data_IF_604372041870
#
_entry.id   IF_604372041870
#
_cell.length_a   1.000
_cell.length_b   1.000
_cell.length_c   1.000
_cell.angle_alpha   90.00
_cell.angle_beta   90.00
_cell.angle_gamma   90.00
#
_symmetry.space_group_name_H-M   'P 1'
#
loop_
_entity.id
_entity.type
_entity.pdbx_description
1 polymer ?
#
# COMPACT_ATOMS: atom_id res chain seq x y z
N UNK A 1 -43.79 -24.22 -37.05
CA UNK A 1 -44.30 -23.27 -36.09
C UNK A 1 -43.28 -23.67 -35.34
N UNK A 2 -42.26 -23.14 -34.70
CA UNK A 2 -40.87 -24.00 -33.82
C UNK A 2 -41.55 -24.09 -32.39
N UNK A 3 -42.20 -25.34 -31.80
CA UNK A 3 -42.04 -25.30 -30.54
C UNK A 3 -41.30 -25.05 -29.54
N UNK A 4 -41.41 -23.41 -29.55
CA UNK A 4 -40.42 -22.85 -28.20
C UNK A 4 -40.53 -23.24 -26.93
N UNK A 5 -39.27 -23.89 -26.51
CA UNK A 5 -39.48 -24.97 -25.37
C UNK A 5 -39.15 -24.02 -24.39
N UNK A 6 -40.17 -24.03 -23.28
CA UNK A 6 -39.99 -23.00 -22.12
C UNK A 6 -38.97 -23.79 -21.08
N UNK A 7 -38.15 -22.00 -20.76
CA UNK A 7 -36.90 -22.91 -19.43
C UNK A 7 -37.67 -21.86 -17.99
N UNK A 8 -37.78 -23.42 -16.72
CA UNK A 8 -38.39 -22.72 -16.11
C UNK A 8 -36.36 -22.61 -15.07
N UNK A 9 -36.77 -21.55 -14.31
CA UNK A 9 -35.31 -20.67 -13.43
C UNK A 9 -36.00 -20.66 -11.76
N UNK A 10 -34.99 -20.64 -11.05
CA UNK A 10 -35.06 -20.17 -10.12
C UNK A 10 -33.87 -19.32 -9.33
N UNK A 11 -34.73 -18.32 -9.82
CA UNK A 11 -33.75 -16.56 -9.59
C UNK A 11 -33.26 -16.30 -8.27
N UNK A 12 -32.13 -16.47 -7.99
CA UNK A 12 -31.13 -15.83 -6.84
C UNK A 12 -31.61 -13.78 -6.46
N UNK A 13 -31.59 -14.16 -4.97
CA UNK A 13 -31.66 -12.21 -4.94
C UNK A 13 -30.77 -11.73 -5.82
N UNK A 14 -29.39 -12.03 -6.46
CA UNK A 14 -28.98 -10.90 -7.31
C UNK A 14 -29.39 -11.22 -8.62
N UNK A 15 -30.87 -11.67 -8.82
CA UNK A 15 -31.29 -12.33 -10.47
C UNK A 15 -30.65 -12.85 -11.19
N UNK A 16 -29.59 -13.70 -10.24
CA UNK A 16 -28.92 -14.46 -11.28
C UNK A 16 -29.84 -16.35 -11.21
N UNK A 17 -29.97 -16.20 -12.55
CA UNK A 17 -30.60 -18.04 -12.17
C UNK A 17 -29.21 -19.05 -11.34
N UNK A 18 -30.18 -19.48 -10.29
CA UNK A 18 -28.94 -20.31 -9.60
C UNK A 18 -29.26 -22.41 -9.70
N UNK A 19 -30.71 -22.56 -10.41
CA UNK A 19 -31.34 -23.56 -10.88
C UNK A 19 -32.13 -23.49 -12.12
N UNK A 20 -31.83 -24.48 -13.23
CA UNK A 20 -32.64 -24.10 -14.04
C UNK A 20 -33.21 -25.72 -14.64
N UNK A 21 -34.04 -25.80 -15.79
CA UNK A 21 -34.55 -26.89 -16.31
C UNK A 21 -35.82 -26.51 -17.53
N UNK A 22 -35.67 -27.59 -17.94
CA UNK A 22 -36.64 -27.87 -19.11
C UNK A 22 -38.02 -28.04 -18.94
N UNK A 23 -38.68 -28.85 -17.68
CA UNK A 23 -39.54 -28.71 -17.01
C UNK A 23 -39.97 -27.71 -15.88
N UNK A 24 -41.12 -28.01 -15.66
CA UNK A 24 -41.60 -26.96 -14.04
C UNK A 24 -41.19 -27.94 -12.77
N UNK A 25 -40.20 -27.49 -12.07
CA UNK A 25 -39.56 -28.05 -10.82
C UNK A 25 -40.28 -26.95 -9.32
N UNK A 26 -40.44 -27.88 -8.41
CA UNK A 26 -40.64 -27.04 -6.87
C UNK A 26 -39.22 -26.07 -6.65
N UNK A 27 -39.74 -24.68 -6.43
CA UNK A 27 -38.98 -23.81 -6.37
C UNK A 27 -38.61 -22.52 -7.39
N UNK A 28 -39.03 -23.31 -8.39
CA UNK A 28 -38.95 -22.27 -9.81
C UNK A 28 -39.99 -20.84 -9.77
N UNK A 29 -38.93 -19.82 -9.37
CA UNK A 29 -39.74 -18.81 -9.28
C UNK A 29 -40.09 -17.32 -10.94
N UNK A 30 -39.34 -18.32 -12.06
CA UNK A 30 -39.72 -17.69 -13.35
C UNK A 30 -39.33 -18.43 -14.33
N UNK A 31 -40.38 -18.13 -15.16
CA UNK A 31 -40.13 -19.26 -16.32
C UNK A 31 -39.87 -17.98 -18.07
N UNK A 32 -39.25 -18.57 -19.02
CA UNK A 32 -39.13 -17.89 -20.16
C UNK A 32 -38.83 -19.05 -21.21
N UNK A 33 -39.24 -18.22 -22.48
CA UNK A 33 -38.65 -19.22 -23.87
C UNK A 33 -37.35 -19.16 -23.82
N UNK A 34 -37.28 -20.58 -24.30
CA UNK A 34 -35.63 -20.55 -24.45
C UNK A 34 -35.08 -20.04 -25.46
N UNK A 35 -34.18 -19.06 -25.31
CA UNK A 35 -33.65 -18.05 -26.50
C UNK A 35 -31.81 -18.61 -26.87
N UNK A 36 -31.49 -17.67 -27.62
CA UNK A 36 -29.97 -18.10 -28.08
C UNK A 36 -28.71 -17.32 -26.28
N UNK A 37 -29.22 -17.91 -25.45
CA UNK A 37 -28.62 -17.90 -24.14
C UNK A 37 -28.62 -19.32 -23.30
N UNK A 38 -27.76 -18.80 -22.56
CA UNK A 38 -27.62 -19.78 -21.40
C UNK A 38 -27.61 -19.35 -19.89
N UNK A 39 -28.20 -20.01 -19.17
CA UNK A 39 -28.31 -19.75 -17.64
C UNK A 39 -27.04 -18.94 -16.89
N UNK A 40 -26.38 -19.05 -17.27
CA UNK A 40 -25.62 -18.75 -16.38
C UNK A 40 -24.77 -17.54 -17.39
N UNK A 41 -25.65 -16.94 -18.44
CA UNK A 41 -24.58 -16.14 -19.09
C UNK A 41 -25.40 -14.25 -18.77
N UNK A 42 -26.65 -15.03 -18.15
CA UNK A 42 -27.80 -14.02 -18.35
C UNK A 42 -28.77 -13.80 -16.63
N UNK A 43 -29.08 -12.32 -16.90
CA UNK A 43 -29.82 -12.03 -15.17
C UNK A 43 -30.94 -11.56 -15.60
N UNK A 44 -32.11 -11.68 -14.77
CA UNK A 44 -33.29 -11.40 -14.55
C UNK A 44 -33.68 -10.24 -13.75
N UNK A 45 -33.68 -9.09 -14.36
CA UNK A 45 -34.24 -8.16 -14.11
C UNK A 45 -35.43 -7.81 -13.31
N UNK A 46 -36.29 -7.07 -12.47
CA UNK A 46 -37.22 -7.14 -11.25
C UNK A 46 -38.31 -6.81 -12.37
N UNK A 47 -38.34 -6.64 -13.53
CA UNK A 47 -39.57 -6.98 -14.31
C UNK A 47 -39.81 -7.84 -15.26
N UNK A 48 -38.98 -8.92 -15.15
CA UNK A 48 -39.09 -10.13 -15.99
C UNK A 48 -38.26 -10.65 -16.93
N UNK A 49 -37.51 -8.87 -17.61
CA UNK A 49 -36.65 -8.99 -18.81
C UNK A 49 -35.41 -9.71 -18.49
N UNK A 50 -34.90 -10.70 -19.22
CA UNK A 50 -33.77 -11.22 -19.41
C UNK A 50 -32.84 -10.66 -19.99
N UNK A 51 -31.51 -10.39 -19.29
CA UNK A 51 -30.07 -9.72 -19.83
C UNK A 51 -29.45 -10.37 -20.01
N UNK A 52 -28.57 -10.20 -21.01
CA UNK A 52 -27.38 -10.35 -20.41
C UNK A 52 -26.46 -10.07 -19.71
N UNK A 53 -25.67 -11.18 -18.66
CA UNK A 53 -24.89 -10.42 -17.66
C UNK A 53 -23.30 -9.90 -18.48
N UNK A 54 -23.52 -9.03 -17.50
CA UNK A 54 -22.42 -8.51 -18.18
C UNK A 54 -21.00 -8.65 -17.44
N UNK A 55 -19.80 -8.53 -17.71
CA UNK A 55 -18.72 -8.84 -17.72
C UNK A 55 -18.09 -8.84 -16.03
N UNK A 56 -17.97 -10.01 -15.38
CA UNK A 56 -17.81 -10.12 -13.43
C UNK A 56 -16.65 -8.96 -13.79
N UNK A 57 -16.31 -8.45 -12.94
CA UNK A 57 -14.89 -7.61 -12.65
C UNK A 57 -13.91 -8.36 -11.58
N UNK A 58 -14.53 -8.42 -10.25
CA UNK A 58 -14.17 -9.60 -8.96
C UNK A 58 -15.22 -10.54 -8.58
N UNK A 59 -14.08 -11.20 -8.39
CA UNK A 59 -15.18 -12.40 -7.79
C UNK A 59 -15.83 -12.10 -6.50
N UNK A 60 -15.84 -11.53 -5.63
CA UNK A 60 -16.61 -10.49 -4.48
C UNK A 60 -17.62 -9.60 -5.38
N UNK A 61 -18.17 -9.43 -6.36
CA UNK A 61 -19.14 -8.23 -6.48
C UNK A 61 -20.13 -8.86 -6.88
N UNK A 62 -21.07 -8.00 -6.24
CA UNK A 62 -22.63 -8.67 -6.79
C UNK A 62 -23.32 -8.27 -7.59
N UNK A 63 -24.11 -8.69 -8.13
CA UNK A 63 -24.82 -7.86 -9.34
C UNK A 63 -25.74 -7.44 -8.82
N UNK A 64 -25.95 -6.21 -9.05
CA UNK A 64 -27.53 -5.64 -8.82
C UNK A 64 -28.60 -5.62 -9.83
N UNK A 65 -29.97 -6.61 -9.66
CA UNK A 65 -30.38 -6.88 -10.56
C UNK A 65 -31.50 -5.54 -11.39
N UNK A 66 -31.76 -4.88 -10.58
CA UNK A 66 -32.58 -3.53 -10.76
C UNK A 66 -31.52 -2.70 -11.81
N UNK A 67 -29.84 -2.53 -11.89
CA UNK A 67 -29.46 -1.27 -12.56
C UNK A 67 -28.72 -2.59 -13.16
N UNK A 68 -28.37 -3.61 -13.53
CA UNK A 68 -27.73 -4.61 -14.10
C UNK A 68 -26.19 -4.38 -13.93
N UNK A 69 -25.70 -3.72 -12.86
CA UNK A 69 -24.16 -3.08 -12.35
C UNK A 69 -23.48 -4.18 -11.56
N UNK A 70 -22.79 -4.19 -11.53
CA UNK A 70 -21.78 -5.23 -10.37
C UNK A 70 -21.12 -4.24 -9.46
N UNK A 71 -22.02 -4.69 -7.94
CA UNK A 71 -21.28 -3.75 -7.09
C UNK A 71 -19.94 -4.74 -6.14
N UNK A 72 -19.71 -3.51 -6.03
CA UNK A 72 -18.71 -4.44 -4.54
C UNK A 72 -19.28 -4.97 -3.71
N UNK A 73 -19.48 -6.10 -3.49
CA UNK A 73 -20.35 -6.99 -2.04
C UNK A 73 -19.29 -7.32 -1.62
N UNK A 74 -17.88 -6.78 -0.89
CA UNK A 74 -17.29 -6.97 0.17
C UNK A 74 -17.97 -6.49 1.60
N UNK A 75 -17.91 -6.66 2.47
CA UNK A 75 -18.76 -6.20 3.60
C UNK A 75 -17.42 -5.03 3.98
N UNK A 76 -18.00 -3.97 5.25
CA UNK A 76 -17.09 -3.11 5.65
C UNK A 76 -15.66 -3.51 6.61
N UNK A 77 -15.69 -4.91 6.91
CA UNK A 77 -14.79 -5.35 7.63
C UNK A 77 -13.58 -5.86 6.98
N UNK A 78 -13.98 -6.33 5.41
CA UNK A 78 -13.00 -6.60 4.13
C UNK A 78 -13.01 -5.62 3.95
N UNK A 79 -13.46 -4.59 3.29
CA UNK A 79 -12.72 -3.14 2.97
C UNK A 79 -11.94 -2.54 4.03
N UNK A 80 -12.22 -2.95 4.56
CA UNK A 80 -10.83 -2.61 5.92
C UNK A 80 -10.19 -3.17 5.72
N UNK A 81 -10.17 -4.31 5.81
CA UNK A 81 -8.74 -5.05 5.65
C UNK A 81 -8.04 -4.71 4.28
N UNK A 82 -8.62 -4.95 3.25
CA UNK A 82 -8.09 -4.68 2.06
C UNK A 82 -7.03 -3.30 1.90
N UNK A 83 -7.98 -2.19 2.92
CA UNK A 83 -7.57 -1.09 2.69
C UNK A 83 -6.36 -1.18 3.67
N UNK A 84 -6.22 -2.04 4.64
CA UNK A 84 -4.94 -1.70 5.54
C UNK A 84 -3.93 -2.58 4.95
N UNK A 85 -3.86 -3.47 4.00
CA UNK A 85 -3.42 -4.54 3.32
C UNK A 85 -2.15 -3.43 2.27
N UNK A 86 -3.37 -2.71 1.67
CA UNK A 86 -3.00 -1.91 0.11
C UNK A 86 -1.87 -0.93 1.12
N UNK A 87 -2.33 -0.12 2.18
CA UNK A 87 -1.37 0.79 2.62
C UNK A 87 -0.59 0.27 3.52
N UNK A 88 -0.01 -0.51 4.19
CA UNK A 88 0.99 -1.60 4.34
C UNK A 88 1.80 -1.64 3.43
N UNK A 89 1.42 -2.17 1.94
CA UNK A 89 2.55 -2.62 0.81
C UNK A 89 2.96 -1.47 0.63
N UNK A 90 2.45 -0.41 0.81
CA UNK A 90 2.51 1.17 -0.09
C UNK A 90 3.80 1.90 1.04
N UNK A 91 3.39 1.55 2.32
CA UNK A 91 4.44 1.87 3.43
C UNK A 91 5.79 1.24 3.14
N UNK A 92 5.87 0.00 2.58
CA UNK A 92 6.84 -1.08 2.43
C UNK A 92 7.83 -0.46 1.71
N UNK A 93 7.09 -0.42 0.80
CA UNK A 93 7.98 0.36 -0.36
C UNK A 93 8.15 1.43 -0.22
N UNK A 94 7.87 2.41 0.25
CA UNK A 94 8.31 4.24 0.79
C UNK A 94 9.20 3.91 1.60
N UNK A 95 9.18 3.16 2.42
CA UNK A 95 10.27 2.98 3.83
C UNK A 95 11.15 2.05 2.75
N UNK A 96 11.46 1.55 1.60
CA UNK A 96 12.38 0.70 0.83
C UNK A 96 12.79 1.55 -0.10
N UNK A 97 12.55 3.36 -0.19
CA UNK A 97 13.00 3.93 -1.61
C UNK A 97 14.00 5.03 -1.27
N UNK A 98 13.65 6.02 -1.54
CA UNK A 98 14.70 7.42 -0.91
C UNK A 98 14.70 8.51 -0.41
N UNK A 99 15.22 9.25 0.39
CA UNK A 99 14.96 10.37 0.87
C UNK A 99 15.95 11.93 0.69
N UNK A 100 15.65 12.29 1.02
CA UNK A 100 16.52 13.89 0.39
C UNK A 100 16.84 14.66 1.67
N UNK A 101 18.28 14.70 1.75
CA UNK A 101 18.99 15.42 2.71
C UNK A 101 20.12 16.29 2.16
N UNK A 102 20.16 17.88 2.13
CA UNK A 102 21.24 18.85 1.84
C UNK A 102 20.68 18.86 -0.05
N UNK A 103 19.39 18.54 -0.21
CA UNK A 103 19.33 18.58 -1.82
C UNK A 103 20.32 17.08 -2.55
N UNK A 104 20.38 16.25 -1.66
CA UNK A 104 21.03 14.74 -1.89
C UNK A 104 20.14 13.91 -2.28
N UNK A 105 19.64 12.88 -2.48
CA UNK A 105 18.83 11.67 -2.77
C UNK A 105 19.87 10.37 -2.12
N UNK A 106 19.58 9.70 -0.87
CA UNK A 106 19.60 8.47 -0.55
C UNK A 106 19.02 7.66 -0.06
N UNK A 107 19.16 6.15 -0.31
CA UNK A 107 18.69 4.87 0.35
C UNK A 107 17.98 4.94 1.51
N UNK A 108 17.01 4.52 1.74
CA UNK A 108 16.36 3.84 2.92
C UNK A 108 15.95 3.02 3.28
N UNK A 109 17.10 1.93 2.39
CA UNK A 109 16.60 0.27 2.92
C UNK A 109 17.26 -0.42 3.93
N UNK A 110 16.79 -1.13 4.92
CA UNK A 110 17.09 -1.10 5.76
C UNK A 110 18.42 -1.54 6.57
N UNK A 111 19.57 -1.92 5.12
CA UNK A 111 20.89 -1.77 5.68
C UNK A 111 21.55 -0.48 5.64
N UNK A 112 20.83 0.24 5.01
CA UNK A 112 21.38 1.77 4.78
C UNK A 112 21.09 2.79 5.81
N UNK A 113 19.72 2.31 6.30
CA UNK A 113 19.46 2.68 7.94
C UNK A 113 20.24 2.62 8.75
N UNK A 114 20.36 1.28 8.71
CA UNK A 114 21.07 0.73 10.32
C UNK A 114 22.80 1.86 9.88
N UNK A 115 23.18 1.61 8.74
CA UNK A 115 24.75 2.88 8.34
C UNK A 115 24.70 3.68 8.74
N UNK A 116 23.58 4.13 8.56
CA UNK A 116 23.14 5.91 9.05
C UNK A 116 23.07 6.21 10.38
N UNK A 117 22.39 5.12 10.96
CA UNK A 117 21.93 5.33 12.17
C UNK A 117 23.66 5.37 13.19
N UNK A 118 24.12 4.26 12.70
CA UNK A 118 25.73 3.90 13.23
C UNK A 118 27.02 4.99 13.20
N UNK A 119 26.73 5.89 11.57
CA UNK A 119 27.65 6.84 11.81
C UNK A 119 27.14 8.23 12.42
N UNK A 120 25.81 8.19 12.26
CA UNK A 120 25.69 9.45 13.25
C UNK A 120 25.36 9.10 14.56
N UNK A 121 25.49 8.09 15.57
CA UNK A 121 25.89 7.54 16.73
C UNK A 121 27.31 7.92 16.74
N UNK A 122 28.32 7.47 15.89
CA UNK A 122 29.86 7.69 15.86
C UNK A 122 29.65 9.53 16.05
N UNK A 123 29.22 9.87 15.05
CA UNK A 123 29.38 11.43 15.12
C UNK A 123 29.10 12.68 16.34
N UNK A 124 27.84 11.82 16.96
CA UNK A 124 27.68 12.43 18.14
C UNK A 124 28.41 11.96 19.04
N UNK A 125 29.34 10.92 19.66
CA UNK A 125 29.75 10.51 20.36
C UNK A 125 31.80 11.06 20.23
N UNK A 126 31.47 11.58 18.84
CA UNK A 126 32.58 12.47 18.63
C UNK A 126 32.76 13.65 18.48
N UNK A 127 31.41 14.56 18.56
CA UNK A 127 31.38 15.90 18.99
C UNK A 127 31.29 16.00 20.64
N UNK A 128 30.82 15.06 21.17
CA UNK A 128 30.42 15.57 22.68
C UNK A 128 31.48 14.62 23.32
N UNK A 129 32.65 13.99 22.68
CA UNK A 129 33.63 14.04 23.77
C UNK A 129 33.70 12.88 24.12
N UNK A 130 32.63 11.80 24.23
CA UNK A 130 32.05 11.01 24.80
C UNK A 130 33.19 9.51 23.81
N UNK A 131 33.55 9.53 23.27
CA UNK A 131 34.86 8.44 22.44
C UNK A 131 36.26 8.18 22.84
N UNK A 132 35.99 7.19 23.73
CA UNK A 132 36.88 6.40 24.75
C UNK A 132 36.86 7.13 26.02
N UNK A 133 36.70 6.21 26.83
CA UNK A 133 36.96 6.16 28.31
C UNK A 133 38.17 6.19 29.16
N UNK A 134 38.63 6.95 29.93
CA UNK A 134 39.68 6.60 30.74
C UNK A 134 40.85 7.86 30.13
N UNK A 135 41.46 8.74 31.06
CA UNK A 135 42.75 9.70 30.68
C UNK A 135 43.36 9.62 29.87
N UNK A 136 42.81 10.11 28.66
CA UNK A 136 43.60 9.69 27.09
C UNK A 136 44.15 11.10 27.48
N UNK A 137 45.53 10.75 26.98
CA UNK A 137 46.45 11.58 26.73
C UNK A 137 46.03 13.01 26.02
N UNK A 138 46.50 14.11 25.62
CA UNK A 138 46.22 15.06 24.93
C UNK A 138 46.71 14.64 23.33
N UNK A 139 47.65 13.94 23.06
CA UNK A 139 47.72 13.57 21.49
C UNK A 139 46.54 12.23 21.19
N UNK A 140 46.21 11.48 22.32
CA UNK A 140 45.05 10.80 21.97
C UNK A 140 43.41 11.06 21.85
N UNK A 141 43.21 12.80 22.66
CA UNK A 141 42.21 13.82 22.38
C UNK A 141 42.85 14.21 20.89
N UNK A 142 43.72 14.64 20.23
CA UNK A 142 43.95 15.20 19.50
C UNK A 142 43.66 14.00 18.01
N UNK A 143 43.96 12.95 18.36
CA UNK A 143 43.75 11.70 17.39
C UNK A 143 42.29 11.54 17.37
N UNK A 144 41.67 11.42 18.43
CA UNK A 144 39.97 11.05 18.56
C UNK A 144 39.30 12.84 17.74
N UNK A 145 40.06 13.57 17.42
CA UNK A 145 38.93 14.68 16.95
C UNK A 145 39.32 15.09 15.48
N UNK A 146 39.56 13.45 14.69
CA UNK A 146 39.48 13.78 13.59
C UNK A 146 38.09 12.70 13.07
N UNK A 147 37.21 13.27 12.74
CA UNK A 147 35.64 12.39 12.03
C UNK A 147 36.35 11.64 10.92
N UNK A 148 36.35 10.55 10.49
CA UNK A 148 36.82 9.57 9.54
C UNK A 148 38.06 9.40 9.42
N UNK A 149 38.63 8.48 9.02
CA UNK A 149 39.94 7.34 8.98
C UNK A 149 40.89 8.09 8.56
N UNK A 150 40.87 9.41 7.89
CA UNK A 150 41.98 9.67 7.08
C UNK A 150 42.27 11.37 6.96
N UNK A 151 41.59 12.11 8.35
CA UNK A 151 41.67 13.80 8.14
C UNK A 151 41.19 14.39 7.47
N UNK A 152 39.89 13.44 6.95
CA UNK A 152 38.93 13.78 5.99
C UNK A 152 37.42 13.70 6.53
N UNK A 153 36.33 14.34 6.32
CA UNK A 153 34.85 14.82 6.62
C UNK A 153 34.41 12.93 6.34
N UNK A 154 33.35 12.34 6.65
CA UNK A 154 33.12 11.49 6.52
C UNK A 154 32.19 11.00 5.08
N UNK A 155 32.68 10.29 4.38
CA UNK A 155 31.86 10.17 3.41
C UNK A 155 30.94 8.89 3.00
N UNK A 156 29.59 9.74 2.54
CA UNK A 156 28.37 8.55 1.91
C UNK A 156 28.38 8.74 0.68
N UNK A 157 27.81 7.80 0.29
CA UNK A 157 27.48 7.24 -1.14
C UNK A 157 25.76 7.76 -1.41
N UNK A 158 25.79 8.60 -2.13
CA UNK A 158 24.40 8.93 -2.45
C UNK A 158 23.48 7.59 -3.27
N UNK A 159 22.46 7.99 -3.65
CA UNK A 159 21.68 7.02 -4.25
C UNK A 159 22.47 7.13 -6.01
N UNK A 160 22.32 7.52 -6.55
CA UNK A 160 23.47 8.40 -7.66
C UNK A 160 24.74 7.75 -8.04
N UNK A 161 25.40 7.13 -6.59
CA UNK A 161 26.71 6.90 -6.46
C UNK A 161 27.69 8.07 -6.29
N UNK A 162 27.27 9.35 -6.11
CA UNK A 162 27.74 10.36 -6.23
C UNK A 162 28.74 10.33 -4.83
N UNK A 163 29.92 10.67 -4.11
CA UNK A 163 30.28 10.62 -2.85
C UNK A 163 30.12 12.25 -2.37
N UNK A 164 29.35 12.22 -1.17
CA UNK A 164 29.21 13.31 -0.48
C UNK A 164 29.84 13.31 0.88
N UNK A 165 30.83 14.44 1.22
CA UNK A 165 31.71 14.22 2.42
C UNK A 165 30.78 15.19 3.30
N UNK A 166 30.92 14.67 4.39
CA UNK A 166 29.66 15.11 5.50
C UNK A 166 30.94 15.72 7.00
N UNK A 167 30.65 16.70 7.44
CA UNK A 167 31.34 16.72 8.78
C UNK A 167 30.55 15.87 10.14
N UNK A 168 31.06 16.09 11.23
CA UNK A 168 30.36 15.38 12.25
C UNK A 168 28.91 15.79 12.49
N UNK A 169 28.95 16.96 12.62
CA UNK A 169 27.37 17.79 12.80
C UNK A 169 26.13 17.65 11.84
N UNK A 170 26.85 17.13 10.57
CA UNK A 170 26.35 17.01 9.40
C UNK A 170 25.66 15.42 9.31
N UNK A 171 26.67 14.71 9.74
CA UNK A 171 26.16 13.40 10.33
C UNK A 171 25.14 13.31 11.28
N UNK A 172 25.34 13.50 11.78
CA UNK A 172 24.04 13.33 12.86
C UNK A 172 22.65 14.12 12.43
N UNK A 173 22.80 15.60 12.05
CA UNK A 173 21.88 16.09 11.06
C UNK A 173 21.10 15.24 10.37
N UNK A 174 21.84 14.43 9.54
CA UNK A 174 21.72 13.10 8.53
C UNK A 174 21.00 12.17 8.80
N UNK A 175 21.42 11.85 10.70
CA UNK A 175 20.81 10.60 11.04
C UNK A 175 19.36 10.80 11.50
N UNK A 176 19.34 12.08 12.00
CA UNK A 176 17.86 12.77 12.24
C UNK A 176 16.62 13.30 11.60
N UNK A 177 17.27 13.49 9.91
CA UNK A 177 16.37 13.28 9.07
C UNK A 177 16.45 12.23 8.38
N UNK A 178 17.23 10.85 8.29
CA UNK A 178 16.56 9.73 8.17
C UNK A 178 15.75 9.19 8.97
N UNK A 179 15.98 9.45 10.62
CA UNK A 179 14.43 9.10 11.78
C UNK A 179 13.32 9.62 11.66
N UNK A 180 13.60 10.58 10.93
CA UNK A 180 12.20 11.91 10.66
C UNK A 180 11.51 11.20 9.74
N UNK A 181 12.08 11.19 8.46
CA UNK A 181 11.84 10.56 7.28
C UNK A 181 10.94 9.53 7.61
N UNK A 182 11.62 8.25 7.99
CA UNK A 182 10.86 6.84 8.38
C UNK A 182 9.31 7.11 9.52
N UNK A 183 9.99 7.71 10.59
CA UNK A 183 8.24 7.72 11.14
C UNK A 183 7.77 9.06 10.73
N UNK A 184 7.30 9.45 9.79
CA UNK A 184 6.47 10.50 8.95
C UNK A 184 6.02 9.11 8.08
N UNK A 185 6.15 8.06 7.68
CA UNK A 185 5.87 7.33 6.20
C UNK A 185 5.00 6.55 7.58
N UNK A 186 5.38 6.22 8.67
CA UNK A 186 4.80 5.36 9.56
C UNK A 186 4.03 5.79 10.23
N UNK A 187 3.63 7.23 10.29
CA UNK A 187 2.41 7.78 11.37
C UNK A 187 1.74 8.05 10.06
N UNK A 188 1.96 8.03 8.93
CA UNK A 188 1.35 8.62 7.94
C UNK A 188 0.46 7.33 7.37
N UNK A 189 0.76 6.15 7.25
CA UNK A 189 0.22 4.53 7.21
C UNK A 189 -0.48 4.39 8.21
N UNK A 190 -0.64 4.59 9.67
CA UNK A 190 -1.70 4.46 10.67
C UNK A 190 -2.30 5.57 10.53
N UNK A 191 -2.47 6.63 10.19
CA UNK A 191 -3.54 7.95 9.90
C UNK A 191 -4.40 7.39 9.01
N UNK A 192 -3.71 6.65 7.77
CA UNK A 192 -4.67 6.30 6.68
C UNK A 192 -5.36 5.23 7.08
N UNK A 193 -5.21 4.43 7.87
CA UNK A 193 -5.56 2.96 8.47
C UNK A 193 -6.80 3.29 9.03
N UNK A 194 -6.66 4.31 9.93
CA UNK A 194 -7.32 4.71 10.88
C UNK A 194 -8.55 5.37 10.58
N UNK A 195 -8.17 6.53 9.89
CA UNK A 195 -9.64 7.29 8.49
C UNK A 195 -10.26 6.14 7.96
N UNK A 196 -9.78 4.77 7.54
CA UNK A 196 -10.52 3.66 6.81
C UNK A 196 -10.34 4.05 5.25
N UNK A 197 -11.27 2.76 4.78
CA UNK A 197 -11.28 2.93 3.52
C UNK A 197 -11.19 3.98 2.31
N UNK A 198 -10.56 4.86 1.30
CA UNK A 198 -10.93 5.71 1.18
C UNK A 198 -10.71 5.74 -0.46
N UNK A 199 -10.96 6.16 -1.32
CA UNK A 199 -10.77 6.00 -2.84
C UNK A 199 -9.68 7.07 -3.08
N UNK A 200 -8.59 6.86 -2.39
CA UNK A 200 -7.29 7.90 -2.46
C UNK A 200 -6.25 7.19 -3.02
N UNK A 201 -5.37 7.75 -4.16
CA UNK A 201 -4.60 7.29 -4.82
C UNK A 201 -3.31 6.79 -3.70
N UNK A 202 -3.12 5.79 -3.38
CA UNK A 202 -2.03 5.62 -2.50
C UNK A 202 -0.41 5.86 -2.81
N UNK A 203 -0.48 5.84 -4.44
CA UNK A 203 0.87 6.18 -5.32
C UNK A 203 1.36 7.39 -5.02
N UNK A 204 0.47 8.37 -4.46
CA UNK A 204 0.18 9.86 -4.70
C UNK A 204 1.33 10.24 -3.95
N UNK A 205 2.02 11.13 -3.95
CA UNK A 205 2.89 11.42 -2.45
C UNK A 205 1.83 12.65 -1.86
N UNK A 206 0.80 12.84 -2.44
CA UNK A 206 0.58 14.22 -1.92
C UNK A 206 -0.29 13.50 -0.50
N UNK A 207 -0.63 12.14 -0.64
CA UNK A 207 -1.38 11.37 0.00
C UNK A 207 -0.50 11.42 1.33
N UNK A 208 0.24 10.73 1.03
CA UNK A 208 1.59 10.75 2.09
C UNK A 208 2.58 12.27 2.72
N UNK A 209 2.39 13.23 2.11
CA UNK A 209 2.66 14.47 2.44
C UNK A 209 1.28 14.82 3.81
N UNK A 210 2.18 15.53 4.93
CA UNK A 210 1.37 16.27 5.53
C UNK A 210 0.61 14.97 6.86
N UNK A 211 1.67 15.16 7.93
CA UNK A 211 0.98 14.85 9.02
C UNK A 211 0.02 15.49 9.60
N UNK A 212 -1.30 15.42 10.25
CA UNK A 212 -2.07 16.48 11.08
C UNK A 212 -0.93 16.64 12.26
N UNK A 213 -0.97 17.79 12.39
CA UNK A 213 -0.49 18.33 13.21
C UNK A 213 -1.05 18.46 14.52
#
# INVERSE_FOLDING_TARGET
>A
MSDLKTVYMEIGPDGCPVRWASTPFPGHNHSAPAGDWEPGEVYVKPDGTITPLPPRTRVTDVLDPATGAWMDGRNDAEKRADWAQAVNAERDRRLASTFVFMGTTFQTDPISLSRIARASAGADRFINGKGVGGAASEATRRASRRWGAASRDFEWIASDNTVVPMTAEECVAFGAAAEAHEQSIILRARALKDGGPDSADLSDDGVWSGLPG
#
